data_IF_100522972263
#
_entry.id   IF_100522972263
#
_cell.length_a   1.000
_cell.length_b   1.000
_cell.length_c   1.000
_cell.angle_alpha   90.00
_cell.angle_beta   90.00
_cell.angle_gamma   90.00
#
_symmetry.space_group_name_H-M   'P 1'
#
loop_
_entity.id
_entity.type
_entity.pdbx_description
1 polymer ?
#
# COMPACT_ATOMS: atom_id res chain seq x y z
N UNK A 1 -10.78 28.65 -6.71
CA UNK A 1 -11.11 28.70 -5.37
C UNK A 1 -10.87 29.40 -5.03
N UNK A 2 -12.01 29.75 -3.73
CA UNK A 2 -12.14 30.58 -2.88
C UNK A 2 -11.16 30.71 -1.65
N UNK A 3 -10.92 32.22 -0.64
CA UNK A 3 -9.97 32.15 0.08
C UNK A 3 -10.15 31.49 1.42
N UNK A 4 -11.41 30.74 1.40
CA UNK A 4 -12.08 29.73 2.84
C UNK A 4 -11.56 28.10 2.41
N UNK A 5 -11.18 28.33 1.09
CA UNK A 5 -11.32 26.99 0.30
C UNK A 5 -9.50 26.56 0.46
N UNK A 6 -8.91 27.43 0.15
CA UNK A 6 -7.18 27.90 0.13
C UNK A 6 -6.95 27.82 1.64
N UNK A 7 -7.30 28.05 2.58
CA UNK A 7 -7.04 27.87 4.52
C UNK A 7 -7.31 26.38 4.53
N UNK A 8 -8.39 26.01 4.31
CA UNK A 8 -8.99 24.25 4.31
C UNK A 8 -7.59 23.06 3.46
N UNK A 9 -7.61 23.68 2.20
CA UNK A 9 -6.27 23.16 1.88
C UNK A 9 -4.63 23.20 2.39
N UNK A 10 -4.58 24.11 2.96
CA UNK A 10 -3.32 24.57 3.93
C UNK A 10 -3.85 23.66 4.97
N UNK A 11 -4.81 23.30 5.83
CA UNK A 11 -5.15 22.85 6.77
C UNK A 11 -4.53 21.25 6.66
N UNK A 12 -5.40 20.97 5.17
CA UNK A 12 -4.83 19.57 5.19
C UNK A 12 -3.55 19.53 5.09
N UNK A 13 -2.81 20.45 4.30
CA UNK A 13 -1.36 19.92 4.18
C UNK A 13 -0.27 20.10 5.11
N UNK A 14 -0.78 20.53 6.21
CA UNK A 14 -0.24 20.69 7.59
C UNK A 14 -0.57 19.46 8.01
N UNK A 15 -1.56 18.97 8.06
CA UNK A 15 -2.44 17.41 8.58
C UNK A 15 -1.69 16.50 8.02
N UNK A 16 -1.43 16.45 6.74
CA UNK A 16 -0.55 15.16 5.72
C UNK A 16 0.84 15.21 5.98
N UNK A 17 0.79 16.22 6.44
CA UNK A 17 2.37 16.66 6.71
C UNK A 17 3.55 16.70 5.07
N UNK A 18 3.31 17.40 4.27
CA UNK A 18 3.27 17.78 2.90
C UNK A 18 2.42 18.06 2.14
N UNK A 19 2.94 18.41 0.71
CA UNK A 19 2.49 19.42 -0.60
C UNK A 19 1.47 18.29 -0.89
N UNK A 20 -0.09 18.44 -1.17
CA UNK A 20 -1.23 17.96 -1.15
C UNK A 20 -1.83 18.01 -2.85
N UNK A 21 -0.96 18.92 -4.03
CA UNK A 21 -1.88 18.93 -5.38
C UNK A 21 -2.20 17.80 -5.73
N UNK A 22 -1.59 16.31 -5.67
CA UNK A 22 -1.66 15.11 -5.68
C UNK A 22 -3.04 14.66 -4.86
N UNK A 23 -3.24 15.44 -4.08
CA UNK A 23 -5.15 14.95 -3.57
C UNK A 23 -6.27 15.33 -3.76
N UNK A 24 -5.96 16.86 -4.72
CA UNK A 24 -6.74 17.44 -5.18
C UNK A 24 -6.93 17.43 -7.13
N UNK A 25 -6.30 15.93 -7.36
CA UNK A 25 -6.41 16.13 -9.15
C UNK A 25 -7.83 14.94 -8.61
N UNK A 26 -8.60 15.56 -9.49
CA UNK A 26 -10.16 14.86 -9.57
C UNK A 26 -10.44 14.76 -11.07
N UNK A 27 -11.17 13.83 -11.52
CA UNK A 27 -11.20 12.39 -10.51
C UNK A 27 -10.07 11.79 -9.63
N UNK A 28 -9.63 11.23 -9.09
CA UNK A 28 -8.26 10.61 -8.68
C UNK A 28 -8.46 9.14 -9.20
N UNK A 29 -7.09 9.15 -9.18
CA UNK A 29 -6.70 7.75 -10.13
C UNK A 29 -7.07 6.44 -9.05
N UNK A 30 -7.61 5.29 -9.96
CA UNK A 30 -7.89 3.95 -9.62
C UNK A 30 -6.99 3.78 -9.83
N UNK A 31 -6.58 2.17 -8.92
CA UNK A 31 -5.46 1.47 -8.89
C UNK A 31 -6.35 -0.22 -8.69
N UNK A 32 -5.91 -1.16 -9.31
CA UNK A 32 -5.85 -2.44 -8.95
C UNK A 32 -5.17 -2.76 -7.85
N UNK A 33 -5.39 -3.80 -7.00
CA UNK A 33 -4.77 -4.26 -5.48
C UNK A 33 -4.86 -5.83 -5.75
N UNK A 34 -3.82 -6.59 -5.62
CA UNK A 34 -4.73 -7.84 -4.61
C UNK A 34 -3.89 -7.63 -3.31
N UNK A 35 -4.36 -7.95 -2.45
CA UNK A 35 -4.58 -7.69 -0.93
C UNK A 35 -4.82 -9.23 -0.22
N UNK A 36 -4.05 -8.92 0.94
CA UNK A 36 -3.28 -9.86 1.66
C UNK A 36 -2.74 -9.68 3.31
N UNK A 37 -3.39 -10.19 4.32
CA UNK A 37 -2.28 -10.05 5.40
C UNK A 37 -1.04 -10.58 5.67
N UNK A 38 -0.04 -10.11 5.97
CA UNK A 38 1.55 -10.93 6.45
C UNK A 38 1.63 -12.20 6.11
N UNK A 39 0.23 -12.91 6.41
CA UNK A 39 0.94 -14.34 7.20
C UNK A 39 -0.07 -15.49 6.04
N UNK A 40 -1.07 -14.61 5.24
CA UNK A 40 -2.05 -15.19 4.49
C UNK A 40 -1.63 -15.97 2.89
N UNK A 41 -2.18 -16.66 2.58
CA UNK A 41 -1.88 -17.25 0.92
C UNK A 41 -3.47 -16.94 0.36
N UNK A 42 -4.51 -15.89 0.83
CA UNK A 42 -5.61 -15.71 0.24
C UNK A 42 -5.28 -13.89 -0.32
N UNK A 43 -5.36 -13.60 -1.27
CA UNK A 43 -5.28 -12.58 -2.07
C UNK A 43 -6.03 -12.40 -2.52
N UNK A 44 -7.56 -11.30 -2.41
CA UNK A 44 -8.17 -11.22 -3.38
C UNK A 44 -7.86 -9.60 -3.81
N UNK A 45 -8.54 -9.76 -5.06
CA UNK A 45 -8.27 -8.47 -6.64
C UNK A 45 -9.13 -7.44 -5.73
N UNK A 46 -8.96 -6.29 -5.40
CA UNK A 46 -9.67 -5.01 -4.84
C UNK A 46 -9.50 -3.77 -6.05
N UNK A 47 -10.25 -2.97 -6.30
CA UNK A 47 -9.89 -1.49 -6.62
C UNK A 47 -10.15 -0.36 -6.01
N UNK A 48 -8.89 0.07 -5.39
CA UNK A 48 -9.10 1.67 -4.83
C UNK A 48 -9.54 2.61 -5.78
N UNK A 49 -10.17 3.72 -5.50
CA UNK A 49 -11.01 5.08 -6.26
C UNK A 49 -11.03 6.04 -5.52
N UNK A 50 -10.54 5.79 -4.34
CA UNK A 50 -11.03 6.94 -3.45
C UNK A 50 -9.97 7.51 -2.40
N UNK A 51 -8.87 8.37 -2.31
CA UNK A 51 -7.39 8.70 -1.49
C UNK A 51 -8.04 9.92 -0.46
N UNK A 52 -8.42 9.69 0.54
CA UNK A 52 -8.81 10.58 1.71
C UNK A 52 -7.90 10.96 2.69
N UNK A 53 -7.33 9.81 3.10
CA UNK A 53 -6.46 9.88 4.47
C UNK A 53 -6.05 8.32 4.29
N UNK A 54 -4.92 7.89 5.40
CA UNK A 54 -3.88 7.31 5.79
C UNK A 54 -4.75 5.80 6.59
N UNK A 55 -5.95 5.94 7.27
CA UNK A 55 -6.25 5.26 8.00
C UNK A 55 -7.98 4.66 7.08
N UNK A 56 -8.34 6.03 6.50
CA UNK A 56 -9.65 5.43 5.31
C UNK A 56 -8.96 4.09 4.25
N UNK A 57 -7.82 4.78 3.85
CA UNK A 57 -7.53 3.32 2.69
C UNK A 57 -7.01 2.15 3.33
N UNK A 58 -6.61 2.16 4.88
CA UNK A 58 -6.28 0.66 5.31
C UNK A 58 -7.65 0.25 5.71
N UNK A 59 -8.48 0.96 6.34
CA UNK A 59 -9.94 0.57 6.28
C UNK A 59 -10.65 -0.09 5.36
N UNK A 60 -10.21 0.56 4.10
CA UNK A 60 -11.24 -0.27 2.85
C UNK A 60 -10.05 -1.19 2.69
N UNK A 61 -8.81 -1.39 2.35
CA UNK A 61 -8.66 -2.45 2.26
C UNK A 61 -8.64 -3.86 3.21
N UNK A 62 -8.90 -3.12 4.40
CA UNK A 62 -9.19 -4.59 5.60
C UNK A 62 -10.86 -4.80 5.43
N UNK A 63 -11.92 -3.73 4.78
CA UNK A 63 -13.34 -4.74 4.38
C UNK A 63 -13.13 -4.94 3.26
N UNK A 64 -12.23 -4.36 2.00
CA UNK A 64 -12.53 -5.62 0.94
C UNK A 64 -11.92 -6.89 0.83
N UNK A 65 -10.76 -7.09 2.00
CA UNK A 65 -10.15 -8.46 2.76
C UNK A 65 -10.97 -9.41 3.06
N UNK A 66 -11.89 -8.56 4.03
CA UNK A 66 -13.07 -9.48 4.35
C UNK A 66 -14.48 -9.69 3.43
N UNK A 67 -14.67 -8.46 2.83
CA UNK A 67 -15.72 -9.04 2.13
C UNK A 67 -15.43 -10.22 0.64
N UNK A 68 -14.18 -9.93 0.38
CA UNK A 68 -13.93 -11.63 0.18
C UNK A 68 -14.20 -12.91 0.47
N UNK A 69 -14.17 -13.11 1.70
CA UNK A 69 -14.94 -13.99 2.37
C UNK A 69 -13.34 -15.27 2.28
N UNK A 70 -12.27 -15.02 1.60
CA UNK A 70 -11.20 -16.03 1.09
C UNK A 70 -10.55 -16.11 2.14
N UNK A 71 -10.28 -15.33 3.52
CA UNK A 71 -9.21 -15.68 4.95
C UNK A 71 -10.77 -15.68 5.78
N UNK A 72 -11.09 -16.61 6.20
CA UNK A 72 -12.35 -16.79 6.81
C UNK A 72 -12.20 -16.51 8.14
N UNK A 73 -11.36 -16.60 8.65
CA UNK A 73 -10.80 -16.10 10.25
C UNK A 73 -10.64 -14.53 10.47
N UNK A 74 -10.03 -13.84 9.71
CA UNK A 74 -10.36 -12.33 9.46
C UNK A 74 -11.68 -11.75 8.83
N UNK A 75 -12.24 -12.74 8.15
CA UNK A 75 -13.76 -12.26 8.07
C UNK A 75 -14.39 -12.61 9.00
N UNK A 76 -14.81 -13.22 9.77
CA UNK A 76 -15.55 -13.27 10.86
C UNK A 76 -15.12 -12.54 11.61
N UNK A 77 -13.88 -12.29 11.90
CA UNK A 77 -13.62 -11.00 13.17
C UNK A 77 -13.56 -9.66 12.48
N UNK A 78 -13.48 -9.55 11.60
CA UNK A 78 -13.63 -8.37 11.02
C UNK A 78 -15.32 -8.07 11.14
N UNK A 79 -16.31 -8.93 10.54
CA UNK A 79 -17.98 -9.06 10.68
C UNK A 79 -18.36 -8.42 12.16
N UNK A 80 -17.40 -9.60 13.12
CA UNK A 80 -17.76 -9.43 14.93
C UNK A 80 -17.44 -8.12 15.59
N UNK A 81 -16.07 -7.47 15.11
CA UNK A 81 -15.41 -6.90 15.71
C UNK A 81 -16.08 -5.22 15.21
N UNK A 82 -15.53 -5.06 13.81
CA UNK A 82 -15.25 -3.89 12.94
C UNK A 82 -16.21 -3.56 11.95
N UNK A 83 -16.94 -4.24 11.53
CA UNK A 83 -18.18 -4.21 10.80
C UNK A 83 -18.87 -2.98 10.77
N UNK A 84 -19.55 -3.19 11.89
CA UNK A 84 -20.09 -1.50 12.28
C UNK A 84 -19.92 -0.46 12.20
N UNK A 85 -18.22 -0.53 12.90
CA UNK A 85 -17.38 0.93 12.68
C UNK A 85 -17.48 1.51 11.19
N UNK A 86 -16.71 0.12 10.47
CA UNK A 86 -16.54 0.75 9.07
C UNK A 86 -17.90 1.19 8.63
N UNK A 87 -19.04 0.62 8.62
CA UNK A 87 -20.09 1.46 7.81
C UNK A 87 -20.64 3.10 8.36
N UNK A 88 -19.78 3.20 10.17
CA UNK A 88 -20.11 4.67 10.22
C UNK A 88 -19.00 5.51 9.16
N UNK A 89 -17.71 4.70 9.33
CA UNK A 89 -16.62 5.33 8.74
C UNK A 89 -17.50 5.82 7.18
N UNK A 90 -18.15 4.68 6.71
CA UNK A 90 -18.37 5.28 4.93
C UNK A 90 -19.34 6.27 4.84
N UNK A 91 -20.28 5.82 5.93
CA UNK A 91 -21.37 6.77 6.32
C UNK A 91 -21.18 8.27 6.47
N UNK A 92 -19.77 8.60 7.41
CA UNK A 92 -19.29 9.81 7.55
C UNK A 92 -18.96 10.52 6.21
N UNK A 93 -18.15 9.28 5.32
CA UNK A 93 -17.35 10.13 4.54
C UNK A 93 -18.16 10.11 3.01
N UNK A 94 -19.31 9.48 3.05
CA UNK A 94 -20.15 9.93 1.95
C UNK A 94 -20.92 11.29 2.35
N UNK A 95 -21.14 11.51 3.47
CA UNK A 95 -21.94 13.02 3.70
C UNK A 95 -20.95 14.13 3.83
N UNK A 96 -19.94 13.33 3.76
CA UNK A 96 -18.91 14.75 3.39
C UNK A 96 -18.50 15.32 2.22
N UNK A 97 -18.50 16.38 2.06
CA UNK A 97 -17.59 16.55 0.50
C UNK A 97 -16.67 18.00 0.06
N UNK A 98 -16.28 17.83 -0.93
CA UNK A 98 -14.80 18.68 -1.21
C UNK A 98 -13.64 18.43 -0.05
N UNK A 99 -12.84 19.79 0.05
CA UNK A 99 -12.34 20.39 1.35
C UNK A 99 -12.64 18.84 2.33
N UNK A 100 -12.99 19.18 3.60
CA UNK A 100 -13.64 18.46 4.39
C UNK A 100 -13.56 17.50 4.49
N UNK A 101 -12.95 16.42 3.55
CA UNK A 101 -13.53 14.91 3.62
C UNK A 101 -12.12 14.25 4.07
N UNK A 102 -11.17 15.24 3.41
CA UNK A 102 -9.89 15.39 3.55
C UNK A 102 -9.17 15.56 5.30
N UNK A 103 -9.90 16.58 5.98
CA UNK A 103 -9.95 16.33 7.55
C UNK A 103 -10.52 15.81 8.16
N UNK A 104 -11.91 14.79 7.86
CA UNK A 104 -12.25 13.62 8.47
C UNK A 104 -11.18 12.77 9.82
N UNK A 105 -11.51 12.75 11.16
CA UNK A 105 -10.68 12.42 11.80
C UNK A 105 -11.45 10.71 12.03
N UNK A 106 -11.07 9.95 10.75
CA UNK A 106 -10.80 8.21 11.06
C UNK A 106 -9.95 8.18 12.13
N UNK A 107 -10.91 6.44 12.80
CA UNK A 107 -9.98 6.54 14.07
C UNK A 107 -9.44 5.20 13.21
N UNK A 108 -8.25 4.96 14.43
CA UNK A 108 -7.03 3.78 13.54
C UNK A 108 -7.82 2.52 13.51
N UNK A 109 -7.86 1.69 12.15
CA UNK A 109 -7.89 1.01 11.42
C UNK A 109 -7.51 -0.57 11.80
N UNK A 110 -8.61 -1.90 11.80
CA UNK A 110 -7.72 -3.24 12.57
C UNK A 110 -6.77 -3.17 12.80
N UNK A 111 -5.79 -2.91 11.22
CA UNK A 111 -4.57 -3.27 10.47
C UNK A 111 -3.74 -2.24 10.49
N UNK A 112 -2.34 -1.94 11.33
CA UNK A 112 -1.57 -0.93 11.70
C UNK A 112 -0.81 -0.18 10.32
N UNK A 113 -0.31 -1.20 9.16
CA UNK A 113 0.57 -1.08 8.46
C UNK A 113 -0.04 -1.61 6.90
N UNK A 114 -0.12 -0.71 6.08
CA UNK A 114 -0.07 -1.50 4.41
C UNK A 114 1.10 -1.24 4.00
N UNK A 115 1.33 -2.05 3.38
CA UNK A 115 3.02 -2.12 2.21
C UNK A 115 2.39 -2.32 0.91
N UNK A 116 2.55 -1.51 -0.17
CA UNK A 116 2.08 -1.34 -1.09
C UNK A 116 3.34 -1.57 -2.31
N UNK A 117 3.41 -3.26 -2.56
CA UNK A 117 4.66 -3.05 -4.01
C UNK A 117 3.83 -3.25 -5.31
N UNK A 118 4.51 -2.19 -6.18
CA UNK A 118 4.60 -1.81 -7.80
C UNK A 118 5.67 -2.18 -8.53
N UNK A 119 5.45 -3.58 -9.04
CA UNK A 119 6.58 -3.76 -10.51
C UNK A 119 6.70 -3.28 -11.94
N UNK A 120 7.78 -2.13 -11.64
CA UNK A 120 8.22 -1.18 -12.43
C UNK A 120 8.88 -1.87 -13.59
N UNK A 121 9.14 -2.94 -13.77
CA UNK A 121 9.94 -4.02 -14.72
C UNK A 121 10.63 -4.22 -14.00
N UNK A 122 12.17 -4.24 -14.26
CA UNK A 122 13.29 -4.86 -13.31
C UNK A 122 13.60 -4.80 -11.75
N UNK A 123 12.16 -3.52 -11.03
CA UNK A 123 12.42 -3.17 -9.90
C UNK A 123 11.43 -2.79 -9.48
N UNK A 124 11.13 -3.54 -8.41
CA UNK A 124 9.82 -3.39 -7.23
C UNK A 124 10.16 -1.97 -6.59
N UNK A 125 8.92 -1.27 -6.27
CA UNK A 125 8.94 -0.30 -5.83
C UNK A 125 8.32 -0.70 -4.86
N UNK A 126 8.11 -0.16 -3.20
CA UNK A 126 7.45 -0.27 -2.14
C UNK A 126 6.94 0.72 -1.65
N UNK A 127 5.90 1.26 -1.35
CA UNK A 127 5.11 2.51 -0.53
C UNK A 127 4.33 1.59 1.03
N UNK A 128 5.34 2.19 1.80
CA UNK A 128 4.30 2.00 3.22
C UNK A 128 3.86 3.09 3.49
N UNK A 129 2.31 2.61 4.20
CA UNK A 129 1.18 4.02 4.57
C UNK A 129 1.25 3.17 5.90
N UNK A 130 1.28 4.13 7.10
CA UNK A 130 0.99 3.85 8.42
C UNK A 130 -0.68 4.61 9.17
N UNK A 131 -0.92 3.06 9.77
CA UNK A 131 -2.19 4.09 10.37
C UNK A 131 -1.28 5.12 11.16
N UNK A 132 -2.56 6.42 11.23
CA UNK A 132 -2.66 7.38 12.07
C UNK A 132 -2.82 7.62 13.44
N UNK A 133 -2.78 8.34 14.23
CA UNK A 133 -3.50 8.79 15.44
C UNK A 133 -4.26 9.44 15.55
N UNK A 134 -5.49 9.38 16.12
CA UNK A 134 -6.57 10.32 15.73
C UNK A 134 -5.98 12.19 15.96
N UNK A 135 -6.53 13.17 15.23
CA UNK A 135 -6.18 14.27 15.53
C UNK A 135 -4.54 14.57 15.08
N UNK A 136 -3.87 13.72 14.86
CA UNK A 136 -1.76 14.00 14.41
C UNK A 136 -1.91 12.82 13.11
N UNK A 137 -1.54 13.59 11.74
CA UNK A 137 -1.30 12.84 10.79
C UNK A 137 -0.24 13.07 9.87
N UNK A 138 0.96 13.87 10.50
CA UNK A 138 2.48 13.57 10.19
C UNK A 138 2.69 12.36 10.07
N UNK A 139 3.11 12.41 8.02
CA UNK A 139 3.87 11.27 8.33
C UNK A 139 3.51 9.46 8.08
N UNK A 140 1.97 9.74 7.84
CA UNK A 140 1.13 8.21 7.56
C UNK A 140 1.85 8.38 6.08
N UNK A 141 2.31 8.90 5.31
CA UNK A 141 2.80 8.22 3.75
C UNK A 141 1.97 7.99 2.85
N UNK A 142 0.27 8.65 2.64
CA UNK A 142 -0.23 8.41 1.98
C UNK A 142 0.13 9.21 0.24
N UNK A 143 0.48 10.66 0.86
CA UNK A 143 1.45 11.13 -0.32
C UNK A 143 2.13 10.21 -1.52
N UNK A 144 3.42 9.87 -0.68
CA UNK A 144 3.92 9.16 -1.19
C UNK A 144 4.00 8.22 -2.62
N UNK A 145 2.85 6.73 -2.12
CA UNK A 145 2.05 6.52 -3.23
C UNK A 145 1.52 7.53 -4.44
N UNK A 146 0.72 8.00 -3.69
CA UNK A 146 -0.50 8.88 -4.72
C UNK A 146 0.85 9.49 -5.78
N UNK A 147 2.15 10.32 -5.73
CA UNK A 147 2.80 10.43 -6.45
C UNK A 147 3.54 10.17 -6.96
N UNK A 148 3.51 8.53 -6.60
CA UNK A 148 4.14 7.32 -7.69
C UNK A 148 3.43 7.29 -8.36
N UNK A 149 1.69 7.17 -8.04
CA UNK A 149 0.79 6.73 -9.01
C UNK A 149 0.76 7.70 -10.64
N UNK A 150 0.64 9.04 -9.93
CA UNK A 150 0.63 10.11 -10.55
C UNK A 150 1.47 10.83 -11.90
N UNK A 151 2.41 10.53 -11.11
CA UNK A 151 3.98 10.82 -11.74
C UNK A 151 5.26 9.53 -12.29
N UNK A 152 4.72 8.73 -11.64
CA UNK A 152 5.82 7.40 -11.65
C UNK A 152 5.77 6.49 -12.84
N UNK A 153 4.56 7.43 -13.83
CA UNK A 153 4.41 6.39 -14.95
C UNK A 153 3.65 5.18 -14.65
N UNK A 154 2.76 4.97 -13.41
CA UNK A 154 1.56 3.93 -13.32
C UNK A 154 0.63 4.08 -14.51
N UNK A 155 0.22 2.99 -14.86
CA UNK A 155 -1.17 2.69 -15.71
C UNK A 155 -1.74 1.93 -15.17
N UNK A 156 -3.08 2.39 -15.59
CA UNK A 156 -4.34 2.16 -14.98
C UNK A 156 -4.39 0.19 -14.81
N UNK A 157 -4.02 -0.15 -16.23
CA UNK A 157 -3.84 -1.32 -16.15
C UNK A 157 -2.45 -2.27 -15.29
N UNK A 158 -1.68 -1.78 -14.50
CA UNK A 158 -0.59 -1.89 -13.35
C UNK A 158 -1.59 -2.29 -12.07
N UNK A 159 -0.67 -3.30 -11.91
CA UNK A 159 -1.68 -3.90 -10.34
C UNK A 159 -0.71 -3.78 -8.99
N UNK A 160 -1.44 -3.49 -7.97
CA UNK A 160 -0.28 -3.71 -6.73
C UNK A 160 -0.30 -4.27 -5.85
N UNK A 161 0.95 -4.83 -5.61
CA UNK A 161 0.57 -5.94 -3.98
C UNK A 161 0.65 -5.69 -2.94
N UNK A 162 -0.66 -5.42 -1.76
CA UNK A 162 -0.86 -5.02 -0.78
C UNK A 162 -0.72 -5.93 0.30
N UNK A 163 0.61 -5.89 1.32
CA UNK A 163 0.72 -6.83 2.44
C UNK A 163 -0.13 -5.70 3.89
N UNK A 164 -0.93 -6.07 4.75
CA UNK A 164 -1.80 -5.73 6.10
C UNK A 164 -0.96 -6.13 6.85
N UNK A 165 -0.58 -5.49 7.63
CA UNK A 165 0.33 -6.07 8.85
C UNK A 165 -0.51 -5.35 10.39
N UNK A 166 -0.32 -5.78 11.42
CA UNK A 166 -1.30 -5.81 12.64
C UNK A 166 0.08 -4.90 13.61
N UNK A 167 1.17 -5.36 13.43
CA UNK A 167 1.99 -4.07 14.10
C UNK A 167 3.35 -3.35 13.49
N UNK A 168 3.99 -2.83 13.91
CA UNK A 168 4.87 -2.11 13.58
C UNK A 168 6.29 -3.01 13.14
N UNK A 169 6.09 -3.03 12.00
CA UNK A 169 7.91 -4.32 11.15
C UNK A 169 8.61 -3.62 11.28
N UNK A 170 9.58 -3.70 12.44
CA UNK A 170 10.90 -3.41 13.05
C UNK A 170 11.74 -4.63 12.52
N UNK A 171 12.08 -5.07 11.44
CA UNK A 171 13.21 -5.43 10.68
C UNK A 171 13.22 -6.71 10.25
N UNK A 172 12.25 -6.80 9.16
CA UNK A 172 12.11 -7.68 7.53
C UNK A 172 11.36 -7.18 7.21
N UNK A 173 12.20 -7.29 5.24
CA UNK A 173 11.85 -7.17 4.28
C UNK A 173 10.26 -7.83 4.07
N UNK A 174 9.40 -7.02 3.21
CA UNK A 174 7.80 -7.88 3.44
C UNK A 174 7.65 -9.41 2.75
N UNK A 175 7.33 -9.77 3.28
CA UNK A 175 7.38 -11.69 2.45
C UNK A 175 6.13 -11.09 1.21
N UNK A 176 6.78 -11.10 0.28
CA UNK A 176 6.06 -11.49 -0.81
C UNK A 176 5.28 -12.80 -0.89
N UNK A 177 4.07 -12.98 -1.33
CA UNK A 177 2.88 -13.90 -1.85
C UNK A 177 3.98 -15.60 -2.22
N UNK A 178 3.89 -16.41 -1.27
CA UNK A 178 4.49 -17.33 -1.51
C UNK A 178 4.03 -18.27 -2.88
N UNK A 179 5.38 -17.62 -3.59
CA UNK A 179 5.88 -17.77 -5.10
C UNK A 179 5.25 -19.26 -5.46
N UNK A 180 4.25 -19.33 -5.81
CA UNK A 180 3.99 -20.73 -6.57
C UNK A 180 4.09 -19.98 -7.99
N UNK A 181 5.15 -20.67 -8.36
CA UNK A 181 6.06 -20.82 -9.63
C UNK A 181 5.44 -21.07 -10.98
N UNK A 182 4.13 -21.35 -10.28
CA UNK A 182 3.18 -22.06 -11.41
C UNK A 182 1.92 -20.93 -11.97
N UNK A 183 1.69 -19.94 -11.43
CA UNK A 183 0.37 -19.19 -11.84
C UNK A 183 1.02 -18.07 -12.72
N UNK A 184 1.74 -17.41 -12.26
CA UNK A 184 2.51 -15.95 -13.13
C UNK A 184 3.21 -16.72 -14.63
N UNK A 185 3.74 -17.57 -14.16
CA UNK A 185 4.13 -18.23 -15.72
C UNK A 185 3.02 -18.37 -17.22
N UNK A 186 2.07 -18.09 -16.44
CA UNK A 186 0.76 -18.01 -17.87
C UNK A 186 0.82 -16.66 -18.09
N UNK A 187 1.07 -15.76 -17.55
CA UNK A 187 1.07 -14.43 -18.01
C UNK A 187 2.38 -13.76 -18.93
N UNK A 188 3.22 -14.54 -19.01
CA UNK A 188 4.67 -14.36 -19.59
C UNK A 188 5.35 -15.68 -19.97
N UNK A 189 5.20 -15.75 -21.30
CA UNK A 189 5.47 -17.32 -21.91
C UNK A 189 6.74 -17.37 -21.89
N UNK A 190 7.57 -16.04 -22.23
CA UNK A 190 8.86 -16.12 -22.99
C UNK A 190 10.18 -15.71 -22.23
N UNK A 191 10.48 -15.48 -20.60
CA UNK A 191 11.37 -15.74 -19.65
C UNK A 191 12.28 -16.57 -19.45
N UNK A 192 11.59 -17.99 -19.43
CA UNK A 192 12.27 -19.09 -18.37
C UNK A 192 13.27 -20.42 -19.69
N UNK A 193 13.32 -19.68 -20.91
CA UNK A 193 13.86 -20.90 -21.49
C UNK A 193 15.36 -21.18 -21.41
N UNK A 194 16.58 -20.22 -20.43
CA UNK A 194 17.54 -20.51 -20.91
C UNK A 194 18.41 -19.88 -19.10
N UNK A 195 18.83 -20.93 -18.75
CA UNK A 195 19.70 -21.47 -17.58
C UNK A 195 20.68 -20.38 -18.21
N UNK A 196 21.60 -19.65 -17.00
CA UNK A 196 22.80 -18.91 -17.81
C UNK A 196 23.81 -19.69 -17.04
N UNK A 197 25.08 -19.32 -18.31
CA UNK A 197 26.39 -19.87 -18.13
C UNK A 197 27.11 -20.01 -16.89
N UNK A 198 27.63 -21.25 -16.47
CA UNK A 198 28.68 -21.41 -15.12
C UNK A 198 29.94 -20.26 -15.19
N UNK A 199 29.86 -20.20 -14.39
CA UNK A 199 31.04 -19.05 -13.71
C UNK A 199 32.20 -19.72 -13.66
N UNK A 200 32.99 -19.58 -14.70
CA UNK A 200 34.58 -19.83 -14.38
C UNK A 200 35.39 -18.36 -13.15
N UNK A 201 35.85 -19.32 -12.67
CA UNK A 201 36.21 -18.33 -11.35
C UNK A 201 37.74 -18.23 -11.55
N UNK A 202 38.35 -16.93 -11.33
CA UNK A 202 39.44 -16.31 -10.87
C UNK A 202 39.62 -14.66 -10.48
N UNK A 203 39.09 -14.68 -9.51
CA UNK A 203 39.59 -13.22 -8.52
C UNK A 203 41.29 -13.96 -8.20
N UNK A 204 41.99 -12.39 -8.45
CA UNK A 204 43.25 -12.85 -7.74
C UNK A 204 42.69 -12.41 -6.37
N UNK A 205 44.00 -12.85 -5.42
CA UNK A 205 44.09 -12.40 -3.98
C UNK A 205 44.89 -11.23 -3.51
N UNK A 206 44.14 -10.34 -2.73
CA UNK A 206 45.13 -9.12 -2.26
C UNK A 206 46.33 -9.32 -2.04
N UNK A 207 47.52 -8.20 -2.47
CA UNK A 207 48.93 -8.30 -2.01
C UNK A 207 48.96 -8.20 -0.69
N UNK A 208 49.44 -8.94 0.17
CA UNK A 208 49.70 -8.48 1.79
C UNK A 208 49.49 -9.51 2.93
N UNK A 209 49.43 -10.77 2.27
CA UNK A 209 48.70 -12.05 4.14
C UNK A 209 50.32 -12.84 4.33
N UNK A 210 51.27 -12.39 4.54
CA UNK A 210 52.45 -13.02 5.70
C UNK A 210 51.66 -14.33 6.97
N UNK A 211 51.38 -15.39 7.02
CA UNK A 211 51.04 -16.37 8.24
C UNK A 211 52.37 -16.18 9.18
N UNK A 212 52.60 -16.46 10.73
CA UNK A 212 53.55 -16.27 11.14
C UNK A 212 53.54 -18.01 11.46
N UNK A 213 55.21 -18.20 11.96
CA UNK A 213 55.68 -19.22 11.54
C UNK A 213 55.44 -20.21 13.16
#
# INVERSE_FOLDING_TARGET
>A
MSSDELERWAQVAEVAGGPVEDLQITPQASIQCYVGRQLSFSWPQTVITEWINENHLIWTLCAALADSGLDREWTQGFDLYFRSQWVQIQSTVQQTQGVDRFLLDIPAPPMFMAVFAHNTGPTIRYHSIMSTHAGTRPGGGLLYPLRHLYHGGVSPADVFIVVLYDGDVTGGAPQLPPSSDSDLADLFPERYATPPPPYRGTSPAPPDYAPPS
#
